data_IF_101468938802
#
_entry.id   IF_101468938802
#
_cell.length_a   1.000
_cell.length_b   1.000
_cell.length_c   1.000
_cell.angle_alpha   90.00
_cell.angle_beta   90.00
_cell.angle_gamma   90.00
#
_symmetry.space_group_name_H-M   'P 1'
#
loop_
_entity.id
_entity.type
_entity.pdbx_description
1 polymer ?
#
# COMPACT_ATOMS: atom_id res chain seq x y z
N UNK A 1 -2.77 5.18 -2.02
CA UNK A 1 -3.51 3.98 -2.39
C UNK A 1 -3.88 3.40 -0.60
N UNK A 2 -5.62 3.36 -0.43
CA UNK A 2 -5.85 2.89 0.45
C UNK A 2 -5.79 1.83 1.19
N UNK A 3 -5.62 1.22 2.21
CA UNK A 3 -5.66 0.11 3.03
C UNK A 3 -7.08 -0.96 2.36
N UNK A 4 -8.24 -0.14 2.94
CA UNK A 4 -9.36 -1.02 2.73
C UNK A 4 -9.96 -1.25 1.17
N UNK A 5 -9.32 -0.65 0.31
CA UNK A 5 -9.41 -0.44 -1.43
C UNK A 5 -8.30 -1.82 -1.71
N UNK A 6 -7.50 -1.62 -1.19
CA UNK A 6 -6.57 -3.38 -1.55
C UNK A 6 -7.34 -4.30 -0.42
N UNK A 7 -7.44 -4.06 0.50
CA UNK A 7 -8.25 -5.39 0.98
C UNK A 7 -9.43 -6.08 0.85
N UNK A 8 -10.11 -4.75 0.29
CA UNK A 8 -11.83 -5.21 -0.96
C UNK A 8 -11.00 -5.87 -2.03
N UNK A 9 -10.06 -5.85 -2.61
CA UNK A 9 -9.53 -6.30 -3.88
C UNK A 9 -9.45 -7.70 -3.56
N UNK A 10 -8.50 -7.73 -2.81
CA UNK A 10 -7.47 -9.11 -2.55
C UNK A 10 -9.03 -9.96 -1.56
N UNK A 11 -9.80 -8.98 -1.39
CA UNK A 11 -10.48 -10.16 -0.14
C UNK A 11 -10.23 -10.63 1.27
N UNK A 12 -9.03 -10.54 1.34
CA UNK A 12 -8.51 -10.86 2.83
C UNK A 12 -7.05 -10.67 2.96
N UNK A 13 -6.62 -10.26 4.40
CA UNK A 13 -5.37 -9.84 4.70
C UNK A 13 -4.41 -10.15 4.39
N UNK A 14 -4.76 -11.66 4.71
CA UNK A 14 -3.50 -12.48 4.09
C UNK A 14 -3.11 -12.68 2.81
N UNK A 15 -4.18 -12.34 2.00
CA UNK A 15 -3.51 -12.38 0.39
C UNK A 15 -2.73 -10.99 0.18
N UNK A 16 -3.44 -9.82 0.84
CA UNK A 16 -2.75 -9.12 0.67
C UNK A 16 -1.14 -9.17 1.29
N UNK A 17 -0.86 -9.14 2.61
CA UNK A 17 0.01 -9.30 3.02
C UNK A 17 1.27 -10.58 2.12
N UNK A 18 0.47 -11.27 1.29
CA UNK A 18 1.32 -12.54 0.85
C UNK A 18 1.53 -11.82 -0.47
N UNK A 19 0.48 -10.71 -1.12
CA UNK A 19 0.93 -10.19 -2.24
C UNK A 19 2.22 -8.55 -2.03
N UNK A 20 1.80 -8.42 -1.02
CA UNK A 20 2.64 -7.35 -0.89
C UNK A 20 4.60 -8.00 -0.12
N UNK A 21 4.41 -9.27 0.03
CA UNK A 21 5.43 -9.68 1.01
C UNK A 21 5.83 -9.12 2.30
N UNK A 22 4.78 -8.96 3.11
CA UNK A 22 5.27 -8.92 4.25
C UNK A 22 3.86 -10.44 5.33
N UNK A 23 4.12 -9.72 6.54
CA UNK A 23 3.41 -10.65 7.17
C UNK A 23 1.65 -10.02 7.98
N UNK A 24 1.36 -10.54 7.92
CA UNK A 24 -0.35 -10.53 8.09
C UNK A 24 -0.43 -8.92 9.32
N UNK A 25 0.73 -9.41 10.63
CA UNK A 25 0.67 -8.48 11.68
C UNK A 25 1.25 -7.25 10.79
N UNK A 26 2.04 -7.16 10.19
CA UNK A 26 2.39 -5.50 9.41
C UNK A 26 1.28 -4.76 8.56
N UNK A 27 0.20 -5.67 7.74
CA UNK A 27 -0.59 -5.04 7.10
C UNK A 27 -1.41 -4.50 8.64
N UNK A 28 -1.56 -5.30 9.60
CA UNK A 28 -2.71 -4.74 10.40
C UNK A 28 -2.07 -3.48 10.98
N UNK A 29 -0.51 -3.56 11.40
CA UNK A 29 0.22 -2.19 11.04
C UNK A 29 -0.09 -1.51 10.77
N UNK A 30 -0.18 -1.31 8.86
CA UNK A 30 -0.75 -0.31 8.23
C UNK A 30 -2.09 0.78 9.03
N UNK A 31 -1.90 1.74 8.69
CA UNK A 31 -2.85 3.14 8.96
C UNK A 31 -3.62 2.82 8.20
N UNK A 32 -4.81 3.98 7.33
CA UNK A 32 -5.84 4.15 6.89
C UNK A 32 -4.87 3.86 5.05
N UNK A 33 -4.04 4.53 4.91
CA UNK A 33 -2.87 4.48 3.77
C UNK A 33 -1.60 3.54 3.84
N UNK A 34 -1.83 2.73 2.69
CA UNK A 34 -1.20 1.41 2.59
C UNK A 34 0.80 2.51 2.17
N UNK A 35 1.61 2.14 2.88
CA UNK A 35 3.05 2.56 2.59
C UNK A 35 3.69 2.42 1.02
N UNK A 36 4.23 3.33 0.77
CA UNK A 36 4.64 3.43 -0.91
C UNK A 36 4.93 2.58 -1.16
N UNK A 37 6.21 1.70 -0.58
CA UNK A 37 7.12 0.83 -1.05
C UNK A 37 6.61 -0.33 -1.05
N UNK A 38 5.16 -0.23 -0.61
CA UNK A 38 4.52 -1.40 -0.01
C UNK A 38 3.09 -2.19 -1.51
N UNK A 39 2.60 -0.46 -1.50
CA UNK A 39 1.79 0.23 -2.71
C UNK A 39 2.18 -0.20 -4.09
N UNK A 40 3.77 0.24 -4.23
CA UNK A 40 4.50 0.04 -5.81
C UNK A 40 4.63 -1.17 -5.80
N UNK A 41 4.57 -2.30 -4.67
CA UNK A 41 4.99 -3.39 -5.01
C UNK A 41 3.14 -4.17 -5.48
N UNK A 42 2.71 -3.98 -4.67
CA UNK A 42 1.05 -4.47 -4.77
C UNK A 42 0.70 -4.09 -6.13
N UNK A 43 1.15 -2.81 -6.95
CA UNK A 43 0.53 -2.78 -8.29
C UNK A 43 0.82 -3.70 -9.70
N UNK A 44 2.59 -3.65 -9.29
CA UNK A 44 3.10 -5.09 -9.75
C UNK A 44 2.26 -6.30 -9.25
N UNK A 45 2.43 -6.59 -8.44
CA UNK A 45 1.95 -8.19 -8.54
C UNK A 45 0.65 -8.48 -8.76
N UNK A 46 -0.23 -6.99 -8.80
CA UNK A 46 -1.80 -7.11 -9.51
C UNK A 46 -2.17 -6.57 -10.71
N UNK A 47 -1.12 -6.62 -11.50
CA UNK A 47 -0.62 -6.32 -12.51
C UNK A 47 -1.46 -4.99 -13.08
N UNK A 48 -1.45 -4.06 -12.39
CA UNK A 48 -1.90 -2.61 -12.05
C UNK A 48 -3.46 -2.39 -11.99
N UNK A 49 -4.15 -3.56 -11.69
CA UNK A 49 -5.34 -3.41 -10.96
C UNK A 49 -5.80 -2.65 -9.65
N UNK A 50 -4.48 -2.79 -8.84
CA UNK A 50 -4.13 -1.27 -7.72
C UNK A 50 -3.24 -0.31 -8.20
N UNK A 51 -3.71 0.42 -8.72
CA UNK A 51 -3.23 1.94 -9.37
C UNK A 51 -2.49 2.30 -7.85
N UNK A 52 -1.37 2.51 -8.50
CA UNK A 52 0.11 2.76 -7.50
C UNK A 52 -0.06 4.27 -8.06
N UNK A 53 -0.09 5.29 -7.22
CA UNK A 53 -0.16 6.71 -7.50
C UNK A 53 0.79 7.60 -7.21
N UNK A 54 2.32 7.26 -7.32
CA UNK A 54 3.20 8.38 -6.79
C UNK A 54 2.78 9.77 -5.95
N UNK A 55 2.40 10.40 -6.78
CA UNK A 55 1.88 11.55 -6.54
C UNK A 55 1.06 11.83 -5.05
N UNK A 56 0.33 10.60 -4.69
CA UNK A 56 -0.63 10.27 -3.42
C UNK A 56 0.13 10.50 -2.44
N UNK A 57 1.55 10.17 -2.69
CA UNK A 57 2.67 9.35 -1.93
C UNK A 57 3.52 10.82 -1.86
N UNK A 58 4.13 11.33 -2.70
CA UNK A 58 4.47 12.44 -2.88
C UNK A 58 4.13 14.23 -2.00
N UNK A 59 3.17 13.79 -1.25
CA UNK A 59 2.46 15.30 -0.38
C UNK A 59 3.41 14.99 1.00
N UNK A 60 5.22 15.03 0.78
CA UNK A 60 6.12 15.68 2.40
C UNK A 60 5.45 17.41 2.63
N UNK A 61 4.41 17.80 3.41
CA UNK A 61 4.43 18.64 3.89
C UNK A 61 5.52 18.98 4.89
N UNK A 62 6.78 17.91 5.02
CA UNK A 62 8.25 18.12 5.52
C UNK A 62 8.99 18.01 4.99
N UNK A 63 8.84 18.30 4.02
CA UNK A 63 10.95 18.99 3.21
C UNK A 63 11.09 20.59 3.87
N UNK A 64 10.59 20.81 4.88
CA UNK A 64 11.72 22.06 5.66
C UNK A 64 13.05 21.29 6.11
N UNK A 65 14.20 21.34 5.11
CA UNK A 65 14.67 22.52 4.96
C UNK A 65 15.50 23.17 6.35
N UNK A 66 16.67 23.13 5.83
CA UNK A 66 17.70 24.05 6.90
C UNK A 66 18.59 22.75 8.29
#
# INVERSE_FOLDING_TARGET
MFKNDALAFFGSATKLARAAGVSLPAVSRWGNVIPERRAARLDRVTDGALKYDPEFYLEPNNTTAA
#
